data_IF_976539176983
#
_entry.id   IF_976539176983
#
_cell.length_a   1.000
_cell.length_b   1.000
_cell.length_c   1.000
_cell.angle_alpha   90.00
_cell.angle_beta   90.00
_cell.angle_gamma   90.00
#
_symmetry.space_group_name_H-M   'P 1'
#
loop_
_entity.id
_entity.type
_entity.pdbx_description
1 polymer ?
#
# COMPACT_ATOMS: atom_id res chain seq x y z
N UNK A 1 -3.30 8.53 2.42
CA UNK A 1 -2.67 8.28 3.86
C UNK A 1 -3.22 8.97 4.46
N UNK A 2 -4.16 8.81 5.83
CA UNK A 2 -4.77 8.84 6.82
C UNK A 2 -3.94 9.69 8.05
N UNK A 3 -2.85 9.03 8.11
CA UNK A 3 -1.56 9.23 8.88
C UNK A 3 0.04 9.68 8.46
N UNK A 4 0.08 10.23 7.73
CA UNK A 4 1.24 10.80 6.82
C UNK A 4 2.08 11.10 7.48
N UNK A 5 2.49 11.84 8.89
CA UNK A 5 3.38 11.74 9.47
C UNK A 5 4.16 10.33 10.13
N UNK A 6 3.40 9.20 9.65
CA UNK A 6 3.84 7.96 10.23
C UNK A 6 4.62 7.35 8.63
N UNK A 7 5.02 8.26 7.82
CA UNK A 7 5.74 8.11 6.59
C UNK A 7 5.23 6.48 6.26
N UNK A 8 4.47 5.98 6.35
CA UNK A 8 4.74 4.85 5.81
C UNK A 8 4.88 4.40 4.14
N UNK A 9 4.96 5.16 3.32
CA UNK A 9 5.00 5.29 2.06
C UNK A 9 6.69 4.86 1.96
N UNK A 10 7.49 5.35 2.90
CA UNK A 10 9.10 5.56 2.86
C UNK A 10 9.82 4.57 3.77
N UNK A 11 8.62 3.22 4.37
CA UNK A 11 9.34 2.45 4.95
C UNK A 11 8.92 1.14 5.08
N UNK A 12 8.68 0.88 3.02
CA UNK A 12 8.71 -0.58 2.92
C UNK A 12 9.98 -0.85 1.54
N UNK A 13 10.07 -1.50 0.94
CA UNK A 13 10.91 -1.86 -0.38
C UNK A 13 10.72 -1.36 -1.40
N UNK A 14 9.59 -1.14 -1.72
CA UNK A 14 9.21 -0.30 -3.05
C UNK A 14 9.84 1.00 -2.96
N UNK A 15 9.92 1.78 -1.80
CA UNK A 15 11.02 3.22 -1.61
C UNK A 15 11.90 3.29 -2.26
N UNK A 16 13.44 2.26 -2.29
CA UNK A 16 14.74 2.09 -2.67
C UNK A 16 14.19 1.90 -4.36
N UNK A 17 13.33 1.59 -4.59
CA UNK A 17 13.13 1.98 -6.42
C UNK A 17 12.40 3.16 -6.56
N UNK A 18 11.80 3.77 -6.03
CA UNK A 18 11.26 4.98 -6.19
C UNK A 18 12.04 6.15 -5.78
N UNK A 19 12.91 5.79 -4.64
CA UNK A 19 14.53 6.91 -5.19
C UNK A 19 15.61 7.06 -6.28
N UNK A 20 15.17 5.53 -7.19
CA UNK A 20 15.71 5.80 -8.42
C UNK A 20 15.20 6.34 -9.74
N UNK A 21 13.79 6.38 -8.99
CA UNK A 21 12.85 7.14 -9.98
C UNK A 21 11.61 6.32 -10.83
N UNK A 22 11.74 4.89 -10.32
CA UNK A 22 11.26 4.05 -10.99
C UNK A 22 9.54 3.98 -10.13
N UNK A 23 8.50 4.40 -11.00
CA UNK A 23 7.12 4.08 -10.52
C UNK A 23 6.48 3.17 -9.70
N UNK A 24 6.09 3.32 -8.29
CA UNK A 24 6.25 2.57 -7.14
C UNK A 24 4.38 2.59 -7.34
N UNK A 25 3.90 1.34 -6.80
CA UNK A 25 2.61 1.40 -6.16
C UNK A 25 2.50 1.10 -5.20
N UNK A 26 1.90 1.22 -4.00
CA UNK A 26 1.81 0.88 -2.04
C UNK A 26 0.35 0.90 -1.84
N UNK A 27 -0.45 0.00 -1.27
CA UNK A 27 -1.65 -0.19 -0.60
C UNK A 27 -1.07 -0.17 0.59
N UNK A 28 -2.17 0.47 1.54
CA UNK A 28 -2.45 0.25 3.05
C UNK A 28 -3.93 0.16 3.43
N UNK A 29 -4.18 -1.11 4.32
CA UNK A 29 -5.52 -1.33 4.78
C UNK A 29 -6.13 0.60 5.32
N UNK A 30 -7.10 0.42 5.15
CA UNK A 30 -8.36 1.30 4.88
C UNK A 30 -8.41 1.32 6.30
N UNK A 31 -9.32 2.45 6.61
CA UNK A 31 -9.53 2.00 8.85
C UNK A 31 -11.39 2.35 8.13
N UNK A 32 -11.65 2.74 7.26
CA UNK A 32 -13.54 2.64 6.84
C UNK A 32 -13.49 1.15 6.33
N UNK A 33 -13.76 0.19 6.99
CA UNK A 33 -14.38 -1.34 6.37
C UNK A 33 -15.87 -1.41 6.09
N UNK A 34 -15.81 -1.90 4.88
CA UNK A 34 -17.44 -2.20 4.36
C UNK A 34 -18.28 -3.54 5.47
N UNK A 35 -19.33 -3.14 5.63
CA UNK A 35 -20.03 -3.50 6.71
C UNK A 35 -19.78 -3.68 7.99
N UNK A 36 -18.76 -3.65 8.69
CA UNK A 36 -18.86 -3.26 10.33
C UNK A 36 -19.32 -1.87 10.73
N UNK A 37 -19.87 -1.44 11.97
CA UNK A 37 -20.17 0.13 12.11
C UNK A 37 -18.78 1.04 12.08
N UNK A 38 -18.98 2.21 12.22
CA UNK A 38 -18.13 3.36 12.06
C UNK A 38 -17.01 2.69 13.02
N UNK A 39 -15.89 3.53 12.42
CA UNK A 39 -14.46 3.01 13.75
C UNK A 39 -13.90 1.54 13.91
N UNK A 40 -14.54 1.08 13.56
CA UNK A 40 -14.49 -0.85 13.46
C UNK A 40 -12.92 -0.74 13.54
N UNK A 41 -12.68 -0.22 12.20
CA UNK A 41 -11.31 -0.82 11.38
C UNK A 41 -10.16 0.01 11.98
N UNK A 42 -10.44 1.31 12.76
CA UNK A 42 -9.57 1.86 13.34
C UNK A 42 -8.80 1.28 14.88
N UNK A 43 -10.07 0.89 15.13
CA UNK A 43 -10.49 -0.18 16.70
C UNK A 43 -9.32 -1.05 16.25
N UNK A 44 -9.69 -1.86 15.43
CA UNK A 44 -8.50 -3.19 15.07
C UNK A 44 -7.33 -2.66 14.47
N UNK A 45 -6.68 -1.99 13.51
CA UNK A 45 -5.74 -1.23 13.80
C UNK A 45 -4.96 -1.05 15.01
N UNK A 46 -5.90 -0.17 15.68
CA UNK A 46 -5.03 0.42 16.91
C UNK A 46 -4.15 -1.14 17.76
N UNK A 47 -5.05 -2.11 17.81
CA UNK A 47 -5.65 -3.08 18.57
C UNK A 47 -4.39 -4.21 18.41
N UNK A 48 -4.15 -4.18 16.75
CA UNK A 48 -3.32 -4.82 15.64
C UNK A 48 -1.91 -4.70 16.13
N UNK A 49 -1.42 -3.11 16.28
CA UNK A 49 -0.22 -2.29 16.37
C UNK A 49 0.21 -2.87 17.69
N UNK A 50 -1.19 -2.84 18.69
CA UNK A 50 -0.24 -2.54 20.12
C UNK A 50 -0.47 -3.85 20.63
N UNK A 51 -0.92 -4.75 20.60
CA UNK A 51 -0.61 -5.92 21.31
C UNK A 51 0.16 -7.51 19.82
N UNK A 52 -0.44 -7.05 18.65
CA UNK A 52 0.59 -8.10 17.53
C UNK A 52 1.64 -7.63 16.72
N UNK A 53 1.50 -6.46 16.57
CA UNK A 53 2.60 -6.06 14.95
C UNK A 53 4.03 -6.14 15.94
N UNK A 54 4.55 -7.08 15.29
CA UNK A 54 6.31 -7.89 15.57
C UNK A 54 6.28 -8.29 16.83
N UNK A 55 5.11 -9.29 17.27
CA UNK A 55 5.65 -9.78 18.22
C UNK A 55 4.88 -11.44 17.72
N UNK A 56 5.08 -12.50 18.66
CA UNK A 56 4.63 -14.21 18.30
C UNK A 56 2.96 -14.25 18.57
N UNK A 57 1.55 -13.20 18.56
CA UNK A 57 1.02 -13.22 18.95
C UNK A 57 0.24 -13.06 17.56
N UNK A 58 1.42 -12.32 16.32
CA UNK A 58 0.78 -11.91 14.98
C UNK A 58 0.68 -13.22 14.37
N UNK A 59 -0.69 -14.12 14.51
CA UNK A 59 -1.16 -15.07 13.89
C UNK A 59 -2.50 -14.75 13.72
N UNK A 60 -2.78 -15.52 12.60
CA UNK A 60 -4.55 -15.31 12.03
C UNK A 60 -5.02 -16.01 13.14
N UNK A 61 -6.19 -14.44 13.07
CA UNK A 61 -7.20 -14.93 14.45
C UNK A 61 -8.75 -15.40 13.70
N UNK A 62 -9.35 -16.26 14.21
CA UNK A 62 -10.55 -16.14 14.45
C UNK A 62 -11.86 -15.38 13.30
N UNK A 63 -11.32 -14.04 13.93
CA UNK A 63 -12.74 -13.10 13.57
C UNK A 63 -11.53 -12.09 12.42
N UNK A 64 -10.65 -12.78 11.70
CA UNK A 64 -9.66 -12.26 10.18
C UNK A 64 -10.70 -12.37 9.19
N UNK A 65 -11.20 -11.56 8.43
CA UNK A 65 -12.28 -11.47 7.21
C UNK A 65 -10.84 -11.05 6.51
N UNK A 66 -10.81 -12.26 5.14
CA UNK A 66 -10.00 -12.17 4.25
C UNK A 66 -10.75 -11.56 2.80
N UNK A 67 -11.84 -11.32 2.73
CA UNK A 67 -12.45 -10.67 1.60
C UNK A 67 -11.61 -9.27 1.12
N UNK A 68 -11.34 -7.77 2.25
CA UNK A 68 -10.24 -7.43 2.04
C UNK A 68 -8.92 -7.71 0.95
N UNK A 69 -8.41 -8.71 1.94
CA UNK A 69 -6.70 -9.11 0.96
C UNK A 69 -7.30 -10.14 -0.10
N UNK A 70 -8.42 -10.52 -0.28
CA UNK A 70 -8.67 -11.03 -1.81
C UNK A 70 -9.38 -10.08 -2.81
N UNK A 71 -9.37 -8.91 -2.20
CA UNK A 71 -9.44 -7.78 -3.06
C UNK A 71 -8.74 -7.23 -3.93
N UNK A 72 -7.83 -6.72 -2.72
CA UNK A 72 -6.11 -6.28 -2.73
C UNK A 72 -5.42 -7.24 -4.08
N UNK A 73 -5.12 -8.63 -3.59
CA UNK A 73 -4.78 -9.17 -4.74
C UNK A 73 -5.37 -9.17 -6.21
N UNK A 74 -6.39 -9.49 -6.32
CA UNK A 74 -7.22 -8.93 -7.81
C UNK A 74 -6.57 -7.89 -7.86
N UNK A 75 -6.66 -6.38 -7.49
CA UNK A 75 -5.94 -5.14 -7.64
C UNK A 75 -4.68 -5.62 -8.28
N UNK A 76 -3.97 -6.24 -7.39
CA UNK A 76 -2.25 -6.33 -7.62
C UNK A 76 -2.16 -7.12 -9.15
N UNK A 77 -2.92 -7.92 -9.06
CA UNK A 77 -2.85 -8.88 -10.52
C UNK A 77 -3.42 -7.91 -11.57
N UNK A 78 -4.36 -7.58 -11.18
CA UNK A 78 -5.16 -6.80 -12.53
C UNK A 78 -3.99 -5.31 -12.98
N UNK A 79 -3.42 -4.96 -12.01
CA UNK A 79 -2.49 -3.85 -12.11
C UNK A 79 -0.90 -4.75 -12.83
N UNK A 80 -0.70 -5.49 -12.26
CA UNK A 80 0.52 -6.29 -13.00
C UNK A 80 0.16 -6.89 -14.15
N UNK A 81 -0.58 -7.29 -14.92
CA UNK A 81 -1.48 -7.32 -15.99
C UNK A 81 -1.89 -6.36 -16.94
N UNK A 82 -2.07 -4.91 -16.67
CA UNK A 82 -2.17 -4.00 -17.01
C UNK A 82 -0.39 -3.34 -17.86
N UNK A 83 0.07 -3.61 -16.84
CA UNK A 83 1.48 -3.04 -16.82
C UNK A 83 2.47 -4.26 -17.76
N UNK A 84 2.06 -5.02 -17.72
CA UNK A 84 3.02 -6.08 -18.62
C UNK A 84 2.23 -6.01 -20.02
N UNK A 85 1.52 -5.34 -20.55
CA UNK A 85 0.62 -5.89 -21.50
C UNK A 85 0.39 -4.35 -22.17
N UNK A 86 0.61 -3.36 -21.92
CA UNK A 86 0.72 -2.05 -22.09
C UNK A 86 1.84 -1.26 -22.92
N UNK A 87 1.68 -0.56 -23.82
CA UNK A 87 2.95 0.14 -24.31
C UNK A 87 3.12 1.69 -23.54
N UNK A 88 2.37 1.93 -22.76
CA UNK A 88 2.26 3.20 -22.08
C UNK A 88 3.32 2.96 -20.69
N UNK A 89 4.00 3.32 -20.45
CA UNK A 89 4.78 3.42 -18.91
C UNK A 89 4.12 3.93 -17.73
N UNK A 90 3.65 3.35 -16.69
CA UNK A 90 3.68 4.14 -15.42
C UNK A 90 4.62 5.33 -15.63
N UNK A 91 3.76 6.36 -15.01
CA UNK A 91 4.53 7.79 -14.76
C UNK A 91 4.17 8.10 -13.03
N UNK A 92 5.26 9.07 -12.84
CA UNK A 92 5.30 9.84 -11.38
C UNK A 92 3.85 11.01 -11.60
N UNK A 93 3.65 11.35 -10.42
CA UNK A 93 1.99 12.32 -10.62
C UNK A 93 3.29 13.46 -10.55
N UNK A 94 2.86 14.61 -11.04
CA UNK A 94 3.40 15.66 -11.01
C UNK A 94 3.45 16.33 -9.77
N UNK A 95 5.02 17.07 -9.57
CA UNK A 95 5.02 17.31 -7.87
C UNK A 95 5.96 16.17 -6.90
N UNK A 96 5.69 14.85 -7.49
CA UNK A 96 6.38 14.06 -6.52
C UNK A 96 7.67 13.94 -6.53
N UNK A 97 8.93 14.02 -5.49
CA UNK A 97 10.12 14.26 -5.07
C UNK A 97 10.96 13.29 -6.28
N UNK A 98 9.94 12.44 -6.59
CA UNK A 98 10.70 11.27 -7.83
C UNK A 98 10.43 11.62 -9.07
N UNK A 99 9.57 12.22 -9.40
CA UNK A 99 9.11 12.62 -11.17
C UNK A 99 10.84 12.97 -11.66
N UNK A 100 11.39 14.41 -10.95
CA UNK A 100 12.64 14.48 -11.75
C UNK A 100 13.51 13.61 -12.59
N UNK A 101 13.74 12.39 -11.39
CA UNK A 101 14.56 11.35 -11.56
C UNK A 101 14.21 10.53 -12.83
N UNK A 102 13.37 10.17 -12.63
CA UNK A 102 12.20 9.32 -13.74
C UNK A 102 12.44 9.94 -15.43
N UNK A 103 12.12 11.31 -15.23
CA UNK A 103 12.34 12.17 -16.43
C UNK A 103 13.68 12.57 -16.79
N UNK A 104 14.64 12.27 -16.07
CA UNK A 104 16.22 12.26 -16.15
C UNK A 104 16.47 10.96 -17.00
N UNK A 105 16.04 9.56 -16.37
CA UNK A 105 16.30 8.21 -16.89
C UNK A 105 15.69 7.98 -18.24
N UNK A 106 14.74 8.90 -18.82
CA UNK A 106 13.90 8.66 -19.99
C UNK A 106 14.38 9.46 -21.38
N UNK A 107 15.40 10.08 -20.96
CA UNK A 107 15.81 11.27 -22.02
C UNK A 107 17.62 10.48 -22.73
#
# INVERSE_FOLDING_TARGET
>A
DTEPQKGYFYRSDHFEFAKEGVPAFYTHPGKDIIGPPAGYGKKRSDEYTTEDYHKVSDEIKPWWDFEGAATDTRLFFELGREVANTSKWPEWKSGTEFKAKRDAMLR
#
